data_IF_357627425043
#
_entry.id   IF_357627425043
#
_cell.length_a   1.000
_cell.length_b   1.000
_cell.length_c   1.000
_cell.angle_alpha   90.00
_cell.angle_beta   90.00
_cell.angle_gamma   90.00
#
_symmetry.space_group_name_H-M   'P 1'
#
loop_
_entity.id
_entity.type
_entity.pdbx_description
1 polymer ?
#
# COMPACT_ATOMS: atom_id res chain seq x y z
N UNK A 1 20.82 -1.03 29.87
CA UNK A 1 18.96 -1.06 30.50
C UNK A 1 18.47 -2.82 31.03
N UNK A 2 17.66 -2.80 31.97
CA UNK A 2 17.97 -3.75 32.64
C UNK A 2 17.07 -5.09 31.07
N UNK A 3 17.46 -6.25 31.77
CA UNK A 3 16.45 -7.25 30.59
C UNK A 3 15.08 -7.23 30.61
N UNK A 4 14.52 -6.98 31.80
CA UNK A 4 12.87 -6.82 31.89
C UNK A 4 12.29 -5.80 31.13
N UNK A 5 12.95 -4.41 31.12
CA UNK A 5 13.13 -3.13 30.45
C UNK A 5 12.97 -3.83 28.36
N UNK A 6 14.02 -4.35 28.12
CA UNK A 6 14.16 -4.97 26.82
C UNK A 6 12.99 -6.08 26.53
N UNK A 7 12.72 -6.83 27.30
CA UNK A 7 11.64 -7.78 27.28
C UNK A 7 10.06 -7.00 26.94
N UNK A 8 10.34 -6.15 28.13
CA UNK A 8 8.75 -5.48 28.10
C UNK A 8 8.79 -4.54 26.56
N UNK A 9 9.70 -3.86 26.18
CA UNK A 9 9.80 -3.46 24.96
C UNK A 9 9.51 -4.35 23.87
N UNK A 10 9.98 -5.67 23.94
CA UNK A 10 9.65 -6.47 22.33
C UNK A 10 8.37 -7.23 22.98
N UNK A 11 7.85 -7.20 23.91
CA UNK A 11 6.48 -7.90 24.05
C UNK A 11 5.65 -6.33 23.56
N UNK A 12 5.51 -5.42 23.40
CA UNK A 12 4.92 -4.25 23.01
C UNK A 12 5.22 -3.99 21.34
N UNK A 13 6.25 -4.20 21.41
CA UNK A 13 6.42 -4.21 19.45
C UNK A 13 5.56 -5.55 18.89
N UNK A 14 5.44 -6.66 19.82
CA UNK A 14 5.27 -7.85 19.07
C UNK A 14 4.10 -7.84 18.94
N UNK A 15 2.86 -6.69 20.18
CA UNK A 15 1.36 -6.79 19.85
C UNK A 15 1.12 -5.35 19.43
N UNK A 16 2.26 -4.64 18.49
CA UNK A 16 1.72 -3.31 17.31
C UNK A 16 2.54 -3.79 16.26
N UNK A 17 1.91 -3.22 15.65
CA UNK A 17 2.43 -2.84 13.94
C UNK A 17 4.27 -3.26 13.43
N UNK A 18 4.94 -3.17 14.36
CA UNK A 18 6.69 -3.10 14.38
C UNK A 18 6.72 -4.90 15.03
N UNK A 19 6.00 -5.83 14.23
CA UNK A 19 6.36 -7.29 15.23
C UNK A 19 7.54 -7.86 14.86
N UNK A 20 7.85 -7.64 13.95
CA UNK A 20 9.53 -8.22 13.05
C UNK A 20 10.70 -8.10 14.02
N UNK A 21 10.84 -6.42 14.22
CA UNK A 21 11.63 -5.69 15.57
C UNK A 21 11.21 -6.30 16.86
N UNK A 22 10.44 -5.92 16.85
CA UNK A 22 9.89 -6.98 18.50
C UNK A 22 10.34 -8.40 18.39
N UNK A 23 10.32 -9.28 17.53
CA UNK A 23 10.59 -10.95 17.47
C UNK A 23 12.10 -10.78 17.45
N UNK A 24 12.66 -10.04 16.59
CA UNK A 24 14.61 -9.99 16.48
C UNK A 24 14.94 -9.51 17.85
N UNK A 25 14.68 -8.68 18.76
CA UNK A 25 14.85 -8.16 20.16
C UNK A 25 14.33 -8.87 20.65
N UNK A 26 13.71 -9.92 21.06
CA UNK A 26 13.16 -11.13 21.96
C UNK A 26 14.23 -12.29 21.71
N UNK A 27 13.98 -12.52 20.22
CA UNK A 27 15.41 -13.28 19.98
C UNK A 27 17.15 -13.51 20.72
N UNK A 28 17.36 -12.66 19.98
CA UNK A 28 18.65 -11.28 20.47
C UNK A 28 18.62 -11.55 22.20
N UNK A 29 18.08 -11.24 23.05
CA UNK A 29 17.76 -10.87 24.38
C UNK A 29 17.91 -12.53 24.86
N UNK A 30 17.59 -13.50 24.58
CA UNK A 30 17.33 -15.20 24.62
C UNK A 30 18.66 -16.08 24.15
N UNK A 31 18.88 -16.04 23.10
CA UNK A 31 20.58 -16.25 22.91
C UNK A 31 21.24 -15.26 24.12
N UNK A 32 21.38 -13.95 24.75
CA UNK A 32 22.17 -13.46 25.14
C UNK A 32 21.96 -14.08 26.64
N UNK A 33 20.61 -14.69 26.81
CA UNK A 33 19.93 -14.83 28.26
C UNK A 33 21.33 -16.98 28.15
N UNK A 34 20.67 -17.49 27.06
CA UNK A 34 21.28 -18.82 26.80
C UNK A 34 23.00 -18.97 27.02
N UNK A 35 23.55 -17.91 26.68
CA UNK A 35 24.83 -17.54 26.38
C UNK A 35 25.51 -17.80 27.94
N UNK A 36 24.91 -16.98 29.05
CA UNK A 36 25.34 -16.61 30.41
C UNK A 36 24.66 -17.96 31.46
N UNK A 37 23.68 -18.89 30.31
CA UNK A 37 23.32 -19.60 31.66
C UNK A 37 24.30 -21.06 31.09
N UNK A 38 24.69 -20.97 29.54
CA UNK A 38 26.03 -22.22 29.54
C UNK A 38 26.84 -22.02 29.90
N UNK A 39 27.49 -20.24 30.62
CA UNK A 39 28.72 -20.36 31.04
C UNK A 39 28.81 -20.27 32.01
N UNK A 40 27.76 -20.76 32.88
CA UNK A 40 27.75 -20.62 34.30
C UNK A 40 27.28 -22.04 34.57
N UNK A 41 26.91 -22.66 33.50
CA UNK A 41 26.64 -24.47 33.72
C UNK A 41 25.48 -24.73 34.27
N UNK A 42 24.85 -23.56 33.76
CA UNK A 42 23.35 -23.96 34.30
C UNK A 42 22.37 -24.82 33.18
N UNK A 43 23.31 -24.63 32.13
CA UNK A 43 22.26 -25.96 30.73
C UNK A 43 23.47 -26.73 30.36
N UNK A 44 23.31 -27.75 29.29
CA UNK A 44 24.17 -28.74 29.10
C UNK A 44 24.67 -27.74 27.45
N UNK A 45 25.60 -28.66 27.08
CA UNK A 45 26.33 -27.63 25.84
C UNK A 45 25.56 -28.64 24.69
N UNK A 46 24.44 -29.59 24.72
CA UNK A 46 23.72 -30.17 23.49
C UNK A 46 22.67 -29.11 23.53
N UNK A 47 21.50 -28.62 24.64
CA UNK A 47 21.09 -28.13 25.15
C UNK A 47 21.02 -26.58 24.41
N UNK A 48 22.09 -25.99 25.15
CA UNK A 48 22.76 -24.83 24.15
C UNK A 48 22.80 -24.91 22.83
N UNK A 49 23.69 -25.45 21.95
CA UNK A 49 23.86 -25.75 20.88
C UNK A 49 22.20 -25.58 19.94
N UNK A 50 21.39 -26.67 20.68
CA UNK A 50 19.84 -26.80 19.59
C UNK A 50 19.47 -25.62 19.78
N UNK A 51 19.24 -24.89 20.88
CA UNK A 51 18.39 -23.82 21.35
C UNK A 51 18.85 -22.37 20.66
N UNK A 52 20.64 -22.82 20.20
CA UNK A 52 20.77 -21.39 19.26
C UNK A 52 20.47 -21.60 18.00
N UNK A 53 20.74 -23.06 17.56
CA UNK A 53 20.57 -23.19 16.06
C UNK A 53 19.33 -23.24 16.29
N UNK A 54 18.02 -22.97 16.39
CA UNK A 54 16.69 -22.78 16.48
C UNK A 54 16.48 -21.02 16.54
N UNK A 55 17.35 -20.63 17.46
CA UNK A 55 16.78 -18.89 17.35
C UNK A 55 17.61 -18.37 15.87
N UNK A 56 18.64 -18.82 15.23
CA UNK A 56 19.44 -18.92 14.50
C UNK A 56 18.41 -18.93 13.09
N UNK A 57 17.75 -19.70 12.96
CA UNK A 57 16.74 -20.64 12.29
C UNK A 57 15.53 -19.58 12.08
N UNK A 58 14.99 -19.26 13.42
CA UNK A 58 13.89 -18.65 13.15
C UNK A 58 14.43 -16.93 13.23
N UNK A 59 15.70 -16.59 13.44
CA UNK A 59 16.01 -15.35 12.69
C UNK A 59 15.61 -15.23 11.64
N UNK A 60 16.57 -15.66 11.07
CA UNK A 60 17.02 -15.93 9.06
C UNK A 60 15.07 -15.81 8.54
N UNK A 61 14.34 -17.07 9.25
CA UNK A 61 13.41 -17.43 8.37
C UNK A 61 12.36 -15.88 8.81
N UNK A 62 12.49 -15.23 9.52
CA UNK A 62 11.48 -14.16 10.11
C UNK A 62 12.30 -13.17 8.99
N UNK A 63 13.49 -12.72 8.84
CA UNK A 63 14.49 -11.61 7.78
C UNK A 63 13.94 -12.27 6.44
N UNK A 64 14.03 -12.93 5.92
CA UNK A 64 13.52 -13.60 4.82
C UNK A 64 11.74 -13.05 4.55
N UNK A 65 10.56 -13.21 5.83
CA UNK A 65 9.65 -12.93 5.32
C UNK A 65 9.75 -11.46 5.02
N UNK A 66 10.36 -11.27 6.39
CA UNK A 66 10.38 -9.51 6.35
C UNK A 66 10.33 -8.55 4.45
N UNK A 67 11.88 -9.15 4.02
CA UNK A 67 12.14 -9.07 2.70
C UNK A 67 10.93 -9.21 1.90
N UNK A 68 10.16 -10.92 1.97
CA UNK A 68 9.20 -10.78 1.03
C UNK A 68 7.82 -10.04 0.99
N UNK A 69 7.22 -9.73 2.54
CA UNK A 69 6.41 -8.78 2.83
C UNK A 69 6.77 -7.33 2.12
N UNK A 70 8.07 -7.06 2.35
CA UNK A 70 8.11 -5.66 2.00
C UNK A 70 8.23 -5.30 0.45
N UNK A 71 8.91 -6.31 -0.94
CA UNK A 71 8.64 -6.68 -2.01
C UNK A 71 6.96 -6.73 -2.33
N UNK A 72 6.20 -7.44 -2.36
CA UNK A 72 4.91 -7.56 -1.78
C UNK A 72 3.98 -5.90 -2.09
N UNK A 73 4.50 -5.50 -0.71
CA UNK A 73 3.87 -4.08 -0.91
C UNK A 73 4.19 -3.29 -1.68
N UNK A 74 5.55 -3.08 -2.20
CA UNK A 74 5.76 -2.65 -2.96
C UNK A 74 4.93 -3.14 -4.71
N UNK A 75 4.88 -3.73 -5.25
CA UNK A 75 4.09 -4.56 -5.87
C UNK A 75 2.86 -4.12 -6.22
N UNK A 76 2.21 -4.14 -5.09
CA UNK A 76 0.96 -3.79 -4.99
C UNK A 76 0.50 -2.21 -4.83
N UNK A 77 1.74 -1.39 -4.56
CA UNK A 77 1.57 0.47 -4.18
C UNK A 77 1.61 0.74 -5.79
N UNK A 78 2.36 -0.02 -6.97
CA UNK A 78 2.43 0.26 -8.27
C UNK A 78 1.11 0.08 -9.38
N UNK A 79 0.12 -0.90 -9.06
CA UNK A 79 -0.94 -1.18 -9.59
C UNK A 79 -2.25 -0.19 -8.47
N UNK A 80 -1.89 0.10 -7.40
CA UNK A 80 -2.98 1.29 -6.50
C UNK A 80 -2.42 2.54 -6.93
N UNK A 81 -1.30 3.37 -7.31
CA UNK A 81 -1.09 4.80 -8.16
C UNK A 81 -1.35 4.63 -9.71
N UNK A 82 -1.28 3.55 -10.34
CA UNK A 82 -1.82 3.86 -11.67
C UNK A 82 -3.46 3.52 -11.66
N UNK A 83 -4.18 2.66 -10.66
CA UNK A 83 -5.61 2.72 -10.41
C UNK A 83 -6.22 4.00 -10.13
N UNK A 84 -5.43 4.84 -9.36
CA UNK A 84 -5.95 6.81 -8.84
C UNK A 84 -5.67 7.40 -9.97
N UNK A 85 -4.86 7.23 -10.54
CA UNK A 85 -4.35 8.09 -11.74
C UNK A 85 -5.51 7.97 -13.04
N UNK A 86 -5.92 6.68 -13.14
CA UNK A 86 -6.89 6.00 -14.30
C UNK A 86 -8.55 6.61 -13.86
N UNK A 87 -8.61 6.56 -13.02
CA UNK A 87 -10.06 6.88 -11.93
C UNK A 87 -10.23 9.06 -12.18
N UNK A 88 -8.58 9.07 -11.85
CA UNK A 88 -8.55 11.15 -12.21
C UNK A 88 -8.78 10.97 -13.70
N UNK A 89 -7.99 10.54 -14.59
CA UNK A 89 -8.35 10.46 -15.96
C UNK A 89 -9.79 10.15 -16.92
N UNK A 90 -10.80 9.40 -15.82
CA UNK A 90 -12.07 8.69 -16.10
C UNK A 90 -13.35 10.05 -15.90
N UNK A 91 -12.94 10.47 -14.36
CA UNK A 91 -13.65 11.80 -13.90
C UNK A 91 -13.18 12.72 -14.75
N UNK A 92 -12.00 12.81 -15.38
CA UNK A 92 -12.03 14.39 -16.37
C UNK A 92 -12.41 13.82 -17.36
N UNK A 93 -12.51 12.99 -17.78
CA UNK A 93 -13.31 12.48 -19.29
C UNK A 93 -14.70 12.86 -18.82
N UNK A 94 -15.47 11.77 -17.86
CA UNK A 94 -16.64 12.21 -17.77
C UNK A 94 -17.23 13.72 -17.90
N UNK A 95 -16.09 14.23 -16.72
CA UNK A 95 -16.32 16.15 -16.70
C UNK A 95 -16.91 16.55 -18.14
N UNK A 96 -15.40 16.42 -19.18
CA UNK A 96 -15.37 16.76 -20.36
C UNK A 96 -16.67 16.45 -21.12
N UNK A 97 -17.17 14.96 -21.37
CA UNK A 97 -18.43 14.77 -21.74
C UNK A 97 -19.74 15.49 -21.56
N UNK A 98 -19.76 15.99 -19.98
CA UNK A 98 -20.79 16.31 -19.70
C UNK A 98 -20.88 17.78 -19.78
N UNK A 99 -19.30 18.60 -20.48
CA UNK A 99 -19.63 20.20 -20.99
C UNK A 99 -19.95 19.88 -22.52
N UNK A 100 -19.69 18.91 -23.02
CA UNK A 100 -19.91 18.87 -24.56
C UNK A 100 -20.90 18.37 -24.57
N UNK A 101 -21.88 17.68 -23.68
CA UNK A 101 -23.42 17.32 -23.74
C UNK A 101 -24.12 18.78 -23.17
N UNK A 102 -23.65 19.65 -22.90
CA UNK A 102 -24.30 21.14 -22.23
C UNK A 102 -23.67 22.13 -23.49
N UNK A 103 -23.16 21.57 -24.52
CA UNK A 103 -22.56 22.52 -25.76
C UNK A 103 -24.20 22.80 -26.73
N UNK A 104 -24.74 23.93 -25.66
CA UNK A 104 -26.23 24.49 -26.23
C UNK A 104 -25.26 25.12 -27.93
N UNK A 105 -24.19 25.65 -27.97
CA UNK A 105 -23.88 26.46 -29.42
C UNK A 105 -24.75 25.38 -30.15
N UNK A 106 -24.32 23.63 -30.70
CA UNK A 106 -25.27 22.90 -31.48
C UNK A 106 -26.71 23.62 -32.09
N UNK A 107 -27.25 23.25 -30.67
CA UNK A 107 -28.90 23.93 -30.51
C UNK A 107 -28.91 24.99 -30.73
N UNK A 108 -28.37 25.91 -31.09
CA UNK A 108 -28.83 27.51 -31.27
C UNK A 108 -28.31 27.52 -32.86
N UNK A 109 -27.19 27.29 -32.98
CA UNK A 109 -26.44 26.72 -35.17
C UNK A 109 -27.84 26.30 -35.31
N UNK A 110 -28.44 25.33 -34.86
CA UNK A 110 -29.34 24.45 -35.40
C UNK A 110 -30.67 25.56 -35.29
N UNK A 111 -31.01 26.01 -34.57
CA UNK A 111 -32.00 27.52 -34.55
C UNK A 111 -31.72 28.31 -35.78
N UNK A 112 -30.79 29.08 -35.61
CA UNK A 112 -30.55 29.73 -36.85
C UNK A 112 -30.16 29.53 -38.11
N UNK A 113 -30.19 28.27 -38.40
CA UNK A 113 -29.86 27.60 -39.50
C UNK A 113 -31.88 27.56 -40.23
N UNK A 114 -32.97 27.16 -39.02
CA UNK A 114 -34.64 27.06 -39.67
C UNK A 114 -34.55 28.24 -39.89
N UNK A 115 -34.53 29.21 -39.10
CA UNK A 115 -34.92 30.63 -39.22
C UNK A 115 -34.58 31.41 -40.47
N UNK A 116 -33.15 30.90 -40.63
CA UNK A 116 -32.84 31.15 -42.38
C UNK A 116 -33.44 31.07 -42.94
N UNK A 117 -34.35 29.65 -42.96
CA UNK A 117 -34.51 28.44 -44.10
C UNK A 117 -36.08 29.14 -44.26
N UNK A 118 -36.85 29.34 -43.08
CA UNK A 118 -38.21 29.88 -42.93
C UNK A 118 -38.16 31.36 -43.56
N UNK A 119 -36.60 32.71 -43.72
CA UNK A 119 -36.76 33.92 -43.76
C UNK A 119 -36.38 33.48 -45.76
N UNK A 120 -35.67 32.23 -46.29
CA UNK A 120 -35.71 32.29 -48.06
C UNK A 120 -37.00 31.91 -48.11
N UNK A 121 -37.63 30.83 -47.49
CA UNK A 121 -38.96 30.59 -48.28
C UNK A 121 -40.21 31.66 -48.12
N UNK A 122 -39.74 32.57 -47.08
CA UNK A 122 -41.26 33.79 -47.44
C UNK A 122 -40.91 34.95 -48.56
N UNK A 123 -39.62 34.59 -48.96
CA UNK A 123 -39.16 35.73 -50.21
C UNK A 123 -39.27 34.86 -50.82
N UNK A 124 -38.86 33.52 -51.35
CA UNK A 124 -39.72 32.99 -52.35
C UNK A 124 -40.95 32.96 -52.99
N UNK A 125 -41.74 33.13 -51.75
CA UNK A 125 -42.91 32.99 -51.81
C UNK A 125 -43.82 34.47 -52.31
N UNK A 126 -43.22 35.30 -52.23
CA UNK A 126 -43.57 36.64 -52.47
C UNK A 126 -43.19 37.16 -54.46
N UNK A 127 -42.56 35.97 -54.75
CA UNK A 127 -42.33 35.87 -56.47
C UNK A 127 -43.09 34.86 -56.44
#
# INVERSE_FOLDING_TARGET
MPRESILQKAKRQLSSNNIVEGALTYLKATKDLLVRQHRRKEISEELYKFRTDEIIYFKNSIEKLAFKVKDLQNEINKPRKENKNLHEEMNNLTRNFGLLCLDESLGRKKQEIINALQEIRKILNLY
#
